data_IF_366046809278
#
_entry.id   IF_366046809278
#
_cell.length_a   1.000
_cell.length_b   1.000
_cell.length_c   1.000
_cell.angle_alpha   90.00
_cell.angle_beta   90.00
_cell.angle_gamma   90.00
#
_symmetry.space_group_name_H-M   'P 1'
#
loop_
_entity.id
_entity.type
_entity.pdbx_description
1 polymer ?
#
# COMPACT_ATOMS: atom_id res chain seq x y z
N UNK A 1 -11.53 -12.17 38.11
CA UNK A 1 -10.52 -12.19 36.91
C UNK A 1 -9.81 -10.69 36.27
N UNK A 2 -8.30 -10.91 36.67
CA UNK A 2 -8.08 -8.99 36.17
C UNK A 2 -8.11 -9.25 34.13
N UNK A 3 -8.43 -8.44 33.87
CA UNK A 3 -8.06 -8.61 32.26
C UNK A 3 -6.68 -8.20 32.31
N UNK A 4 -5.49 -9.33 31.65
CA UNK A 4 -4.71 -8.70 30.98
C UNK A 4 -4.94 -8.39 29.60
N UNK A 5 -4.77 -7.43 28.95
CA UNK A 5 -4.52 -6.96 27.70
C UNK A 5 -3.84 -7.91 27.07
N UNK A 6 -4.02 -9.01 26.29
CA UNK A 6 -3.39 -9.73 25.29
C UNK A 6 -2.45 -8.52 24.36
N UNK A 7 -1.41 -8.57 24.07
CA UNK A 7 -0.40 -7.83 23.09
C UNK A 7 -1.15 -7.92 22.11
N UNK A 8 -1.85 -7.21 21.48
CA UNK A 8 -2.24 -6.86 19.83
C UNK A 8 -0.92 -7.48 19.19
N UNK A 9 -1.26 -8.34 18.39
CA UNK A 9 0.30 -9.22 17.34
C UNK A 9 0.02 -8.25 16.39
N UNK A 10 0.43 -6.96 16.00
CA UNK A 10 0.20 -6.63 14.86
C UNK A 10 0.94 -6.81 13.68
N UNK A 11 0.21 -7.89 12.70
CA UNK A 11 0.60 -8.25 11.51
C UNK A 11 1.16 -7.52 10.54
N UNK A 12 2.34 -7.78 10.43
CA UNK A 12 3.07 -6.31 9.08
C UNK A 12 2.29 -6.07 7.78
N UNK A 13 2.21 -4.76 7.17
CA UNK A 13 1.77 -4.67 6.63
C UNK A 13 2.05 -5.52 4.95
N UNK A 14 1.27 -5.91 4.40
CA UNK A 14 1.86 -6.32 2.83
C UNK A 14 1.09 -5.62 1.65
N UNK A 15 1.96 -5.67 0.84
CA UNK A 15 2.00 -5.23 -0.61
C UNK A 15 1.83 -6.02 -1.46
N UNK A 16 1.00 -5.93 -2.31
CA UNK A 16 0.84 -7.18 -3.33
C UNK A 16 0.37 -6.62 -5.00
N UNK A 17 1.18 -7.16 -6.05
CA UNK A 17 0.50 -6.44 -7.32
C UNK A 17 -0.48 -7.71 -7.68
N UNK A 18 -1.59 -7.09 -8.11
CA UNK A 18 -2.73 -8.14 -8.46
C UNK A 18 -2.34 -7.87 -10.13
N UNK A 19 -2.30 -9.34 -10.48
CA UNK A 19 -2.11 -9.80 -11.89
C UNK A 19 -3.69 -10.16 -12.99
N UNK A 20 -4.13 -9.38 -13.39
CA UNK A 20 -5.08 -10.16 -14.35
C UNK A 20 -6.26 -9.66 -13.61
N UNK A 21 -6.16 -8.47 -13.35
CA UNK A 21 -7.12 -7.41 -12.45
C UNK A 21 -7.84 -6.39 -13.33
N UNK A 22 -6.81 -5.60 -14.53
CA UNK A 22 -6.75 -4.98 -15.55
C UNK A 22 -5.85 -5.04 -16.26
N UNK A 23 -6.63 -4.68 -17.80
CA UNK A 23 -5.44 -4.84 -18.75
C UNK A 23 -5.35 -3.52 -19.28
N UNK A 24 -5.77 -2.10 -17.91
CA UNK A 24 -5.25 -0.55 -18.65
C UNK A 24 -4.49 -0.32 -17.73
N UNK A 25 -3.91 -0.52 -16.11
CA UNK A 25 -3.38 -0.21 -15.35
C UNK A 25 -2.61 -1.34 -14.07
N UNK A 26 -1.58 -0.89 -13.59
CA UNK A 26 -0.74 -1.79 -12.94
C UNK A 26 -2.00 -1.82 -11.28
N UNK A 27 -1.81 -2.40 -10.60
CA UNK A 27 -2.80 -2.90 -9.82
C UNK A 27 -2.26 -3.04 -8.63
N UNK A 28 -2.01 -2.18 -7.26
CA UNK A 28 -1.30 -2.49 -6.31
C UNK A 28 -2.37 -2.34 -5.08
N UNK A 29 -2.48 -3.70 -4.43
CA UNK A 29 -3.32 -4.21 -3.26
C UNK A 29 -2.61 -3.94 -1.80
N UNK A 30 -2.95 -2.98 -0.42
CA UNK A 30 -2.13 -3.02 0.28
C UNK A 30 -3.12 -3.55 1.66
N UNK A 31 -2.24 -4.44 2.17
CA UNK A 31 -3.00 -4.67 3.58
C UNK A 31 -2.17 -4.39 4.70
N UNK A 32 -2.73 -3.56 5.52
CA UNK A 32 -2.64 -3.19 7.18
C UNK A 32 -3.32 -2.88 8.32
N UNK A 33 -2.91 -2.93 9.28
CA UNK A 33 -3.91 -2.22 10.50
C UNK A 33 -4.43 -1.20 10.39
N UNK A 34 -5.54 -0.73 10.51
CA UNK A 34 -5.89 0.60 10.43
C UNK A 34 -4.93 1.41 11.23
N UNK A 35 -4.73 2.63 10.62
CA UNK A 35 -3.99 3.61 11.63
C UNK A 35 -4.24 4.91 10.89
N UNK A 36 -4.47 5.91 11.56
CA UNK A 36 -4.59 6.96 11.33
C UNK A 36 -3.59 7.88 10.06
N UNK A 37 -3.52 8.31 8.85
CA UNK A 37 -2.77 8.87 8.12
C UNK A 37 -1.99 7.44 7.08
N UNK A 38 -2.51 6.41 7.32
CA UNK A 38 -1.87 5.23 6.28
C UNK A 38 -2.09 5.73 4.67
N UNK A 39 -3.37 5.51 4.64
CA UNK A 39 -3.79 6.26 3.50
C UNK A 39 -2.83 7.28 2.61
N UNK A 40 -2.77 7.91 3.20
CA UNK A 40 -2.30 9.72 2.79
C UNK A 40 -0.47 8.96 2.56
N UNK A 41 -0.11 8.54 3.74
CA UNK A 41 1.34 7.75 3.31
C UNK A 41 1.39 7.19 2.26
N UNK A 42 1.10 6.05 1.81
CA UNK A 42 0.66 5.11 0.59
C UNK A 42 0.65 6.02 -0.65
N UNK A 43 -0.42 7.20 -0.37
CA UNK A 43 -0.61 7.95 -1.94
C UNK A 43 0.97 8.71 -2.12
N UNK A 44 1.48 9.18 -1.10
CA UNK A 44 2.64 10.13 -0.35
C UNK A 44 3.63 9.37 -1.56
N UNK A 45 3.84 8.07 -1.21
CA UNK A 45 5.20 7.19 -1.30
C UNK A 45 5.02 7.06 -3.05
N UNK A 46 3.99 6.42 -3.30
CA UNK A 46 3.21 6.35 -4.60
C UNK A 46 3.43 7.64 -5.85
N UNK A 47 3.30 8.73 -5.08
CA UNK A 47 3.50 10.35 -5.98
C UNK A 47 5.07 10.22 -6.07
N UNK A 48 5.95 9.95 -4.79
CA UNK A 48 7.23 10.37 -4.88
C UNK A 48 7.78 9.33 -5.61
N UNK A 49 7.90 8.37 -6.16
CA UNK A 49 7.89 6.96 -6.93
C UNK A 49 7.64 8.00 -8.73
N UNK A 50 7.09 9.32 -8.83
CA UNK A 50 6.60 9.61 -10.04
C UNK A 50 5.26 8.38 -10.84
N UNK A 51 4.95 8.01 -10.06
CA UNK A 51 3.17 7.23 -10.13
C UNK A 51 2.30 7.76 -10.08
N UNK A 52 1.38 7.53 -11.12
CA UNK A 52 -0.04 8.30 -11.01
C UNK A 52 -1.18 7.77 -10.38
N UNK A 53 -1.86 7.61 -9.87
CA UNK A 53 -2.94 7.19 -9.03
C UNK A 53 -4.18 7.89 -9.89
N UNK A 54 -4.53 6.52 -10.59
CA UNK A 54 -5.77 6.66 -11.24
C UNK A 54 -7.46 6.57 -10.88
N UNK A 55 -7.21 5.36 -9.80
CA UNK A 55 -8.28 5.75 -8.60
C UNK A 55 -7.93 4.69 -7.78
N UNK A 56 -8.57 4.71 -6.78
CA UNK A 56 -8.37 3.65 -5.34
C UNK A 56 -9.88 3.49 -4.89
N UNK A 57 -9.59 2.12 -4.50
CA UNK A 57 -10.48 1.38 -3.84
C UNK A 57 -10.27 1.52 -2.11
N UNK A 58 -10.88 1.74 -1.38
CA UNK A 58 -10.23 2.21 0.11
C UNK A 58 -11.54 1.39 1.32
N UNK A 59 -11.01 0.22 1.74
CA UNK A 59 -12.24 -0.92 1.81
C UNK A 59 -11.52 -0.82 3.49
N UNK A 60 -12.14 -1.18 4.91
CA UNK A 60 -11.59 -1.17 6.16
C UNK A 60 -12.60 -2.89 6.42
N UNK A 61 -11.74 -3.73 7.06
CA UNK A 61 -12.59 -4.89 7.49
C UNK A 61 -12.38 -5.33 8.48
N UNK A 62 -12.94 -4.53 9.90
CA UNK A 62 -12.73 -4.77 11.21
C UNK A 62 -11.62 -3.76 11.58
N UNK A 63 -10.45 -4.34 11.73
CA UNK A 63 -9.48 -3.64 12.47
C UNK A 63 -8.17 -3.62 11.43
N UNK A 64 -8.55 -4.36 10.20
CA UNK A 64 -7.85 -4.19 8.93
C UNK A 64 -8.30 -3.25 7.63
N UNK A 65 -7.42 -2.74 7.19
CA UNK A 65 -7.40 -2.07 5.72
C UNK A 65 -7.37 -2.68 4.46
N UNK A 66 -8.16 -2.77 3.34
CA UNK A 66 -7.87 -3.25 2.53
C UNK A 66 -7.73 -2.41 1.45
N UNK A 67 -6.66 -1.73 0.82
CA UNK A 67 -6.87 -0.70 -0.47
C UNK A 67 -6.34 -1.22 -1.48
N UNK A 68 -6.64 -0.92 -2.27
CA UNK A 68 -6.54 -1.11 -3.91
C UNK A 68 -6.34 0.32 -5.00
N UNK A 69 -5.05 0.37 -5.72
CA UNK A 69 -4.46 0.76 -6.32
C UNK A 69 -4.49 1.28 -7.72
N UNK A 70 -4.87 1.69 -8.54
CA UNK A 70 -4.81 1.42 -10.00
C UNK A 70 -3.98 2.62 -10.12
N UNK A 71 -2.48 2.16 -10.33
CA UNK A 71 -1.51 2.99 -10.79
C UNK A 71 -0.93 2.85 -12.11
N UNK A 72 -0.33 4.13 -12.83
CA UNK A 72 0.17 4.37 -14.25
C UNK A 72 1.29 4.71 -14.24
N UNK A 73 2.16 5.14 -15.08
CA UNK A 73 3.10 6.06 -15.61
C UNK A 73 2.48 7.37 -15.87
N UNK A 74 3.33 8.30 -15.31
CA UNK A 74 2.75 9.96 -16.11
C UNK A 74 2.32 9.91 -17.38
N UNK A 75 2.88 9.08 -17.90
CA UNK A 75 2.72 8.99 -19.64
C UNK A 75 1.07 8.34 -20.46
N UNK A 76 0.51 7.61 -18.94
CA UNK A 76 -0.47 6.91 -19.15
C UNK A 76 -0.37 5.08 -19.37
N UNK A 77 1.08 5.27 -19.46
CA UNK A 77 1.31 3.52 -19.49
C UNK A 77 1.28 2.78 -18.34
N UNK A 78 0.97 1.53 -18.99
CA UNK A 78 1.06 1.06 -17.12
C UNK A 78 2.33 0.21 -16.90
N UNK A 79 2.73 0.11 -15.91
CA UNK A 79 3.86 0.18 -15.17
C UNK A 79 4.68 -1.02 -15.87
N UNK A 80 6.28 -0.77 -16.52
CA UNK A 80 7.01 -2.10 -16.78
C UNK A 80 7.20 -3.39 -15.38
N UNK A 81 7.61 -4.42 -15.27
CA UNK A 81 7.63 -5.48 -14.30
C UNK A 81 8.76 -4.55 -13.59
N UNK A 82 10.29 -3.63 -14.04
CA UNK A 82 10.62 -3.50 -13.23
C UNK A 82 10.50 -2.15 -12.36
N UNK A 83 9.65 -1.61 -12.84
CA UNK A 83 8.90 -0.20 -12.28
C UNK A 83 7.90 -0.26 -11.39
N UNK A 84 7.45 -1.45 -11.47
CA UNK A 84 5.90 -2.04 -10.11
C UNK A 84 6.83 -2.84 -9.04
N UNK A 85 8.07 -3.59 -9.19
CA UNK A 85 9.00 -4.12 -8.38
C UNK A 85 9.33 -2.89 -7.67
N UNK A 86 10.18 -1.67 -7.75
CA UNK A 86 10.19 -0.84 -7.27
C UNK A 86 9.61 -0.07 -6.39
N UNK A 87 8.69 0.06 -7.20
CA UNK A 87 7.27 0.52 -6.48
C UNK A 87 6.47 -0.09 -5.06
N UNK A 88 6.61 -1.93 -5.38
CA UNK A 88 6.52 -2.66 -4.25
C UNK A 88 7.13 -2.20 -3.38
N UNK A 89 8.37 -2.47 -3.74
CA UNK A 89 9.66 -2.37 -3.16
C UNK A 89 10.03 -0.94 -1.91
N UNK A 90 9.69 0.29 -2.52
CA UNK A 90 9.08 1.68 -1.44
C UNK A 90 8.03 1.50 -0.66
N UNK A 91 7.16 1.06 -1.29
CA UNK A 91 5.88 0.69 -0.39
C UNK A 91 6.01 -0.06 0.70
N UNK A 92 6.81 -1.18 0.34
CA UNK A 92 7.12 -2.27 1.88
C UNK A 92 7.93 -1.52 2.61
N UNK A 93 8.78 -0.80 2.34
CA UNK A 93 10.00 -0.15 3.19
C UNK A 93 8.96 0.59 3.67
N UNK A 94 8.41 1.47 3.32
CA UNK A 94 7.55 2.74 4.20
C UNK A 94 6.49 2.22 5.02
N UNK A 95 6.12 1.15 4.49
CA UNK A 95 4.88 0.21 5.52
C UNK A 95 5.58 -0.20 6.79
N UNK A 96 6.55 -1.20 6.51
CA UNK A 96 7.23 -2.02 7.40
C UNK A 96 8.44 -1.51 7.97
N UNK A 97 8.58 -0.28 7.83
CA UNK A 97 9.87 0.19 8.71
C UNK A 97 9.59 1.66 8.96
N UNK A 98 9.77 1.16 10.68
CA UNK A 98 9.64 2.95 10.91
C UNK A 98 10.59 3.94 10.80
N UNK A 99 10.65 4.69 10.08
CA UNK A 99 11.49 5.82 9.67
C UNK A 99 12.31 6.11 11.13
N UNK A 100 13.17 6.37 11.15
CA UNK A 100 14.19 6.61 12.65
C UNK A 100 14.70 8.04 12.48
N UNK A 101 13.90 8.71 12.63
CA UNK A 101 14.09 9.97 12.89
C UNK A 101 14.84 10.64 13.90
N UNK A 102 16.32 10.92 13.43
CA UNK A 102 17.47 11.28 14.60
C UNK A 102 16.46 12.47 15.03
#
# INVERSE_FOLDING_TARGET
AQYLPQPVSVTPSKILELQDVSNSATVIEVRAHDAPGFLSKIAHVISENGVDIQAAIVETLGSEVVDVFYVKEPTGEILSNQRCQQLVQALDYACNHVSATI
#
